data_IF_963653778457
#
_entry.id   IF_963653778457
#
_cell.length_a   1.000
_cell.length_b   1.000
_cell.length_c   1.000
_cell.angle_alpha   90.00
_cell.angle_beta   90.00
_cell.angle_gamma   90.00
#
_symmetry.space_group_name_H-M   'P 1'
#
loop_
_entity.id
_entity.type
_entity.pdbx_description
1 polymer ?
#
# COMPACT_ATOMS: atom_id res chain seq x y z
N UNK A 1 -59.45 31.40 26.42
CA UNK A 1 -59.07 31.77 25.15
C UNK A 1 -58.17 32.40 25.15
N UNK A 2 -56.42 31.62 25.84
CA UNK A 2 -55.46 32.06 25.21
C UNK A 2 -54.90 31.25 24.74
N UNK A 3 -54.39 31.31 23.48
CA UNK A 3 -53.60 30.31 22.73
C UNK A 3 -51.99 30.26 22.66
N UNK A 4 -51.54 28.95 23.00
CA UNK A 4 -50.54 28.35 23.49
C UNK A 4 -49.78 28.64 21.53
N UNK A 5 -48.46 29.24 21.57
CA UNK A 5 -47.84 29.48 20.43
C UNK A 5 -46.94 28.23 20.69
N UNK A 6 -46.80 27.14 20.14
CA UNK A 6 -45.30 25.93 20.00
C UNK A 6 -44.53 26.24 18.65
N UNK A 7 -43.59 27.30 19.28
CA UNK A 7 -41.89 27.48 18.18
C UNK A 7 -41.94 26.16 17.93
N UNK A 8 -41.84 25.49 16.63
CA UNK A 8 -40.87 24.41 16.41
C UNK A 8 -39.32 25.48 15.86
N UNK A 9 -38.83 24.21 16.77
CA UNK A 9 -36.99 24.64 16.14
C UNK A 9 -37.32 23.87 15.14
N UNK A 10 -37.25 23.75 13.64
CA UNK A 10 -36.52 22.87 12.90
C UNK A 10 -35.15 23.13 13.07
N UNK A 11 -34.78 22.08 13.08
CA UNK A 11 -33.16 21.82 13.07
C UNK A 11 -32.72 22.02 11.39
N UNK A 12 -31.84 23.44 11.47
CA UNK A 12 -31.27 23.50 10.53
C UNK A 12 -29.85 22.21 10.33
N UNK A 13 -29.93 20.98 10.37
CA UNK A 13 -28.72 20.31 9.60
C UNK A 13 -27.94 21.60 8.96
N UNK A 14 -26.80 21.81 8.89
CA UNK A 14 -25.89 22.20 7.91
C UNK A 14 -25.04 21.24 7.74
N UNK A 15 -25.51 20.71 6.94
CA UNK A 15 -24.80 19.82 5.91
C UNK A 15 -23.69 20.54 5.32
N UNK A 16 -22.32 19.86 6.10
CA UNK A 16 -21.18 20.50 5.52
C UNK A 16 -21.18 20.21 4.14
N UNK A 17 -21.00 20.80 3.04
CA UNK A 17 -20.54 20.87 2.05
C UNK A 17 -19.34 20.64 2.44
N UNK A 18 -19.07 19.27 1.49
CA UNK A 18 -17.87 18.94 1.89
C UNK A 18 -16.57 20.54 1.04
N UNK A 19 -16.04 21.05 1.76
CA UNK A 19 -15.11 22.41 1.19
C UNK A 19 -13.90 21.42 0.96
N UNK A 20 -13.41 21.67 -0.21
CA UNK A 20 -12.04 20.91 -1.12
C UNK A 20 -10.95 20.65 0.00
N UNK A 21 -11.21 19.64 0.68
CA UNK A 21 -10.05 19.14 1.50
C UNK A 21 -8.49 19.86 0.39
N UNK A 22 -8.14 20.19 0.50
CA UNK A 22 -6.82 20.94 -0.37
C UNK A 22 -5.83 19.83 0.16
N UNK A 23 -5.64 18.63 -0.16
CA UNK A 23 -4.86 17.56 0.08
C UNK A 23 -3.11 18.09 -0.87
N UNK A 24 -2.51 17.99 0.30
CA UNK A 24 -0.98 19.04 -0.08
C UNK A 24 -0.02 17.74 -1.01
N UNK A 25 -0.08 17.67 -2.34
CA UNK A 25 0.20 16.29 -2.89
C UNK A 25 2.05 16.34 -2.27
N UNK A 26 2.63 15.60 -1.97
CA UNK A 26 3.89 15.40 -2.26
C UNK A 26 4.69 14.06 -3.33
N UNK A 27 5.96 14.23 -3.70
CA UNK A 27 6.23 12.93 -4.06
C UNK A 27 8.05 12.65 -3.69
N UNK A 28 8.03 11.74 -4.21
CA UNK A 28 9.61 11.61 -4.44
C UNK A 28 10.22 12.74 -5.25
N UNK A 29 11.45 13.24 -4.85
CA UNK A 29 11.73 14.09 -5.47
C UNK A 29 12.66 13.86 -6.81
N UNK A 30 12.53 12.56 -7.48
CA UNK A 30 12.16 12.14 -8.47
C UNK A 30 11.50 11.01 -9.03
N UNK A 31 10.71 11.40 -9.21
CA UNK A 31 9.76 10.10 -9.34
C UNK A 31 9.80 9.24 -10.87
N UNK A 32 9.63 8.37 -10.89
CA UNK A 32 9.62 7.21 -12.36
C UNK A 32 8.42 6.52 -12.46
N UNK A 33 8.20 5.89 -13.30
CA UNK A 33 6.93 5.16 -13.37
C UNK A 33 7.02 3.35 -12.92
N UNK A 34 7.69 2.89 -12.58
CA UNK A 34 8.33 1.83 -12.06
C UNK A 34 8.83 1.94 -10.30
N UNK A 35 9.39 2.66 -9.62
CA UNK A 35 10.15 2.70 -8.72
C UNK A 35 8.91 2.69 -7.64
N UNK A 36 8.70 1.52 -6.28
CA UNK A 36 8.18 2.03 -5.36
C UNK A 36 8.72 2.69 -4.23
N UNK A 37 7.88 3.68 -3.61
CA UNK A 37 8.36 4.67 -2.50
C UNK A 37 7.88 4.29 -0.90
N UNK A 38 8.93 4.44 -0.75
CA UNK A 38 8.45 5.08 1.02
C UNK A 38 8.07 6.22 1.50
N UNK A 39 7.34 6.75 1.55
CA UNK A 39 6.83 8.17 2.85
C UNK A 39 6.64 7.30 4.06
N UNK A 40 7.62 8.63 5.02
CA UNK A 40 6.63 8.67 6.29
C UNK A 40 7.17 9.87 6.82
N UNK A 41 6.60 10.28 8.28
CA UNK A 41 6.50 11.44 8.89
C UNK A 41 6.01 10.75 10.34
N UNK A 42 7.06 10.95 11.30
CA UNK A 42 6.59 11.10 12.69
C UNK A 42 6.28 12.34 13.16
N UNK A 43 4.96 12.17 14.45
CA UNK A 43 4.49 13.12 15.02
C UNK A 43 4.90 12.98 16.59
N UNK A 44 5.23 14.06 17.44
CA UNK A 44 5.52 14.07 18.35
C UNK A 44 4.21 14.28 19.36
N UNK A 45 3.41 13.75 20.38
CA UNK A 45 2.64 13.96 21.10
C UNK A 45 3.03 14.26 22.58
N UNK A 46 2.16 14.83 23.31
CA UNK A 46 2.43 15.04 24.94
C UNK A 46 1.97 13.77 25.30
N UNK A 47 0.59 13.07 24.65
CA UNK A 47 -0.26 12.19 25.17
C UNK A 47 -0.86 11.77 23.94
N UNK A 48 -1.85 10.58 24.44
CA UNK A 48 -2.42 9.56 23.04
C UNK A 48 -3.43 10.62 22.93
N UNK A 49 -3.80 10.58 21.13
CA UNK A 49 -4.73 11.91 20.84
C UNK A 49 -6.01 10.45 21.69
N UNK A 50 -7.82 11.22 21.44
CA UNK A 50 -8.56 10.35 21.77
C UNK A 50 -9.41 9.80 20.52
N UNK A 51 -9.22 10.68 19.33
CA UNK A 51 -9.83 9.97 18.06
C UNK A 51 -8.88 10.30 16.97
N UNK A 52 -8.67 9.58 16.18
CA UNK A 52 -8.00 10.14 14.66
C UNK A 52 -8.59 9.58 13.73
N UNK A 53 -8.46 10.21 12.40
CA UNK A 53 -8.37 9.74 11.30
C UNK A 53 -7.44 10.02 10.05
N UNK A 54 -7.01 9.12 9.23
CA UNK A 54 -5.94 9.19 8.15
C UNK A 54 -6.76 9.62 7.03
N UNK A 55 -6.69 10.59 6.73
CA UNK A 55 -7.26 10.22 5.28
C UNK A 55 -5.96 10.62 3.83
N UNK A 56 -6.35 9.66 2.89
CA UNK A 56 -4.79 8.95 2.11
C UNK A 56 -5.51 9.29 0.49
N UNK A 57 -5.01 10.27 -0.01
CA UNK A 57 -5.20 10.57 -1.47
C UNK A 57 -3.81 10.08 -2.26
N UNK A 58 -4.11 9.45 -3.35
CA UNK A 58 -3.30 8.58 -4.06
C UNK A 58 -3.69 8.66 -5.68
N UNK A 59 -2.68 8.44 -6.26
CA UNK A 59 -2.49 8.36 -7.72
C UNK A 59 -2.27 6.78 -8.59
N UNK A 60 -1.29 5.89 -7.49
CA UNK A 60 -1.36 5.11 -7.29
C UNK A 60 -1.48 3.60 -6.40
N UNK A 61 -0.71 2.95 -6.53
CA UNK A 61 -1.04 1.92 -5.35
C UNK A 61 -0.62 2.41 -3.66
N UNK A 62 -1.33 1.82 -2.74
CA UNK A 62 -0.67 2.11 -1.66
C UNK A 62 -0.88 1.45 -0.42
N UNK A 63 -0.09 0.88 0.65
CA UNK A 63 -0.40 0.30 1.98
C UNK A 63 0.11 1.00 3.03
N UNK A 64 -0.77 1.55 3.97
CA UNK A 64 -0.80 2.57 5.08
C UNK A 64 -0.17 1.75 6.34
N UNK A 65 0.69 1.76 6.52
CA UNK A 65 1.14 1.77 8.38
C UNK A 65 1.02 3.04 9.15
N UNK A 66 0.30 2.36 10.74
CA UNK A 66 0.53 3.67 11.35
C UNK A 66 1.72 2.36 12.32
N UNK A 67 2.43 3.06 13.20
CA UNK A 67 3.39 2.59 14.70
C UNK A 67 3.85 1.10 14.31
N UNK A 68 4.43 0.66 13.08
CA UNK A 68 4.30 -0.86 12.16
C UNK A 68 3.14 -1.10 11.56
N UNK A 69 1.97 -1.03 12.57
CA UNK A 69 0.52 -1.83 11.99
C UNK A 69 0.38 -1.36 10.71
N UNK A 70 0.04 -2.30 9.99
CA UNK A 70 -0.60 -2.49 8.58
C UNK A 70 -2.15 -2.21 9.15
N UNK A 71 -2.52 -0.73 8.48
CA UNK A 71 -4.09 -0.21 8.72
C UNK A 71 -4.75 -0.61 7.18
N UNK A 72 -4.11 -0.50 5.81
CA UNK A 72 -4.86 -0.92 4.70
C UNK A 72 -5.44 -2.54 4.57
N UNK A 73 -5.05 -3.56 5.97
CA UNK A 73 -5.42 -4.36 5.81
C UNK A 73 -5.15 -5.29 5.15
N UNK A 74 -5.24 -7.00 4.60
CA UNK A 74 -5.62 -7.86 3.63
C UNK A 74 -6.68 -7.57 2.69
N UNK A 75 -7.50 -6.17 2.86
CA UNK A 75 -8.74 -5.86 2.32
C UNK A 75 -8.56 -4.64 1.85
N UNK A 76 -8.05 -3.61 1.78
CA UNK A 76 -7.47 -2.06 1.78
C UNK A 76 -6.45 -1.90 0.96
N UNK A 77 -5.91 -2.90 0.34
CA UNK A 77 -4.68 -2.03 -1.07
C UNK A 77 -5.31 -1.66 -1.72
N UNK A 78 -5.28 -0.17 -2.26
CA UNK A 78 -5.89 0.46 -3.12
C UNK A 78 -4.76 0.21 -4.51
N UNK A 79 -4.93 -0.92 -4.87
CA UNK A 79 -4.45 -1.63 -6.12
C UNK A 79 -5.51 -1.82 -6.97
N UNK A 80 -4.78 -1.10 -8.38
CA UNK A 80 -5.44 -0.81 -9.37
C UNK A 80 -5.37 -1.74 -10.75
N UNK A 81 -6.68 -2.09 -10.73
CA UNK A 81 -6.54 -3.40 -12.04
C UNK A 81 -5.87 -3.33 -13.21
N UNK A 82 -6.19 -1.80 -13.66
CA UNK A 82 -5.87 -0.96 -14.73
C UNK A 82 -4.99 0.26 -14.55
N UNK A 83 -3.66 0.41 -15.53
CA UNK A 83 -2.92 1.42 -15.53
C UNK A 83 -3.93 2.65 -15.15
N UNK A 84 -4.22 3.64 -14.53
CA UNK A 84 -5.34 5.11 -13.97
C UNK A 84 -4.21 5.94 -13.20
N UNK A 85 -4.41 6.91 -13.04
CA UNK A 85 -3.26 8.16 -13.00
C UNK A 85 -4.45 8.48 -11.94
N UNK A 86 -5.46 8.48 -12.01
CA UNK A 86 -6.99 9.01 -11.45
C UNK A 86 -6.66 9.18 -9.64
N UNK A 87 -6.74 10.11 -9.58
CA UNK A 87 -6.22 10.48 -7.74
C UNK A 87 -7.85 9.37 -6.90
N UNK A 88 -7.46 8.71 -6.59
CA UNK A 88 -8.14 8.08 -5.41
C UNK A 88 -7.87 8.32 -3.89
N UNK A 89 -9.28 8.40 -2.64
CA UNK A 89 -9.43 8.84 -1.85
C UNK A 89 -9.98 7.55 -0.38
N UNK A 90 -9.14 7.59 0.53
CA UNK A 90 -9.39 6.26 1.44
C UNK A 90 -9.35 7.04 2.84
N UNK A 91 -9.95 7.27 3.62
CA UNK A 91 -10.42 7.34 5.11
C UNK A 91 -10.02 6.21 5.93
N UNK A 92 -9.26 6.24 7.02
CA UNK A 92 -8.71 5.17 8.33
C UNK A 92 -8.91 5.82 9.85
N UNK A 93 -9.66 5.14 10.28
CA UNK A 93 -9.73 5.07 11.47
C UNK A 93 -8.39 4.71 12.30
N UNK A 94 -7.56 5.37 13.00
CA UNK A 94 -5.99 4.82 13.74
C UNK A 94 -6.24 5.23 14.82
N UNK A 95 -7.05 5.50 15.84
CA UNK A 95 -7.39 6.17 17.25
C UNK A 95 -6.68 4.64 17.92
N UNK A 96 -7.21 2.99 17.54
CA UNK A 96 -6.06 2.30 18.22
C UNK A 96 -5.17 1.88 18.33
N UNK A 97 -4.07 2.30 17.07
CA UNK A 97 -3.20 2.38 16.96
C UNK A 97 -2.27 3.49 17.71
N UNK A 98 -2.63 4.83 18.20
CA UNK A 98 -1.72 5.67 18.59
C UNK A 98 -1.09 5.61 19.85
N UNK A 99 -0.09 5.86 19.90
CA UNK A 99 0.69 5.79 21.26
C UNK A 99 0.64 7.27 21.64
N UNK A 100 1.14 7.60 23.26
CA UNK A 100 1.18 8.76 23.62
C UNK A 100 2.26 9.50 23.49
N UNK A 101 3.67 8.84 22.98
CA UNK A 101 4.82 9.63 23.11
C UNK A 101 4.85 10.25 21.55
N UNK A 102 4.81 9.39 20.54
CA UNK A 102 5.49 9.52 19.06
C UNK A 102 4.62 8.63 17.79
N UNK A 103 3.95 8.95 17.23
CA UNK A 103 3.14 8.30 16.12
C UNK A 103 3.78 8.34 14.71
N UNK A 104 4.34 7.33 14.17
CA UNK A 104 4.51 7.26 13.05
C UNK A 104 3.68 6.79 12.16
N UNK A 105 3.53 7.65 10.99
CA UNK A 105 2.63 7.08 10.11
C UNK A 105 3.43 6.59 8.71
N UNK A 106 3.46 6.04 8.15
CA UNK A 106 3.97 5.96 7.00
C UNK A 106 3.27 4.96 5.72
N UNK A 107 3.73 4.74 4.85
CA UNK A 107 2.82 4.67 3.12
C UNK A 107 4.03 4.06 2.48
N UNK A 108 3.57 2.48 1.73
CA UNK A 108 4.39 2.57 0.78
C UNK A 108 3.51 2.16 -0.53
N UNK A 109 4.07 3.33 -1.57
CA UNK A 109 3.58 3.94 -2.72
C UNK A 109 3.77 3.16 -3.90
N UNK A 110 3.45 2.41 -5.05
CA UNK A 110 3.69 2.12 -6.38
C UNK A 110 3.05 2.86 -7.20
N UNK A 111 4.02 3.58 -8.02
CA UNK A 111 3.28 3.98 -9.23
C UNK A 111 2.60 3.62 -10.30
N UNK A 112 1.30 3.84 -10.84
CA UNK A 112 0.74 3.59 -11.65
C UNK A 112 1.74 3.00 -13.34
N UNK A 113 2.03 2.27 -13.41
CA UNK A 113 2.52 1.96 -14.84
C UNK A 113 2.53 2.01 -16.05
N UNK A 114 2.50 2.50 -16.55
CA UNK A 114 3.65 3.89 -17.39
C UNK A 114 3.77 4.64 -17.12
N UNK A 115 2.76 5.62 -15.94
CA UNK A 115 2.55 7.13 -16.23
C UNK A 115 3.66 7.62 -15.11
N UNK A 116 4.29 8.88 -14.98
CA UNK A 116 4.96 9.42 -14.49
C UNK A 116 4.17 10.18 -13.62
N UNK A 117 3.83 9.99 -12.12
CA UNK A 117 2.74 11.14 -11.84
C UNK A 117 3.74 12.09 -10.54
N UNK A 118 3.52 13.13 -10.52
CA UNK A 118 3.94 13.96 -9.02
C UNK A 118 3.32 14.27 -8.12
N UNK A 119 1.65 13.68 -8.12
CA UNK A 119 0.55 13.89 -7.57
C UNK A 119 0.99 12.44 -6.76
N UNK A 120 1.98 12.01 -6.41
CA UNK A 120 1.90 10.30 -5.79
C UNK A 120 0.92 10.18 -4.63
N UNK A 121 1.18 11.10 -3.45
CA UNK A 121 0.20 10.81 -1.99
C UNK A 121 0.58 12.11 -1.67
N UNK A 122 -1.24 12.60 -0.92
CA UNK A 122 -1.73 13.09 -0.50
C UNK A 122 -2.18 12.71 1.14
N UNK A 123 -1.94 13.24 2.25
CA UNK A 123 -2.54 13.15 3.77
C UNK A 123 -2.55 13.58 4.25
N UNK A 124 -3.96 13.74 5.11
CA UNK A 124 -4.66 14.52 6.28
C UNK A 124 -4.75 13.52 7.12
N UNK A 125 -4.05 13.38 8.44
CA UNK A 125 -3.58 13.08 9.91
C UNK A 125 -5.01 14.38 10.19
N UNK A 126 -5.79 13.99 10.72
CA UNK A 126 -7.17 14.81 11.79
C UNK A 126 -7.14 14.03 12.83
N UNK A 127 -8.21 14.75 14.03
CA UNK A 127 -8.52 13.98 14.66
C UNK A 127 -8.99 15.28 16.50
N UNK A 128 -9.17 14.62 17.47
CA UNK A 128 -9.16 15.34 18.79
C UNK A 128 -7.81 15.08 19.78
N UNK A 129 -7.30 16.14 20.42
CA UNK A 129 -6.19 15.25 21.25
C UNK A 129 -7.23 14.99 22.41
N UNK A 130 -6.09 14.76 23.96
CA UNK A 130 -6.90 14.12 25.02
C UNK A 130 -7.31 15.38 25.77
N UNK A 131 -7.65 16.58 25.82
CA UNK A 131 -8.26 17.39 25.97
C UNK A 131 -9.48 17.90 25.18
N UNK A 132 -9.78 17.36 24.01
CA UNK A 132 -10.63 17.44 23.22
C UNK A 132 -10.93 18.71 21.89
N UNK A 133 -9.11 18.91 22.33
CA UNK A 133 -9.01 19.86 20.82
C UNK A 133 -8.87 19.25 19.55
N UNK A 134 -9.72 20.08 18.59
CA UNK A 134 -9.23 19.39 17.18
C UNK A 134 -8.07 19.84 16.59
N UNK A 135 -7.30 18.79 15.78
CA UNK A 135 -5.69 18.89 15.13
C UNK A 135 -6.20 18.24 14.03
N UNK A 136 -5.28 18.93 12.76
CA UNK A 136 -5.54 18.57 11.45
C UNK A 136 -3.17 18.76 10.82
N UNK A 137 -2.97 17.51 10.63
CA UNK A 137 -1.81 18.30 9.86
C UNK A 137 -2.05 17.37 8.55
N UNK A 138 -1.91 17.93 7.39
CA UNK A 138 -1.51 18.18 6.06
C UNK A 138 -0.09 17.42 6.02
N UNK A 139 0.21 16.96 4.68
CA UNK A 139 1.25 16.53 4.12
C UNK A 139 2.00 17.60 3.27
N UNK A 140 3.45 17.62 3.41
CA UNK A 140 4.39 18.48 3.39
C UNK A 140 5.75 18.29 3.15
N UNK A 141 6.63 19.04 3.00
CA UNK A 141 8.01 18.53 2.72
C UNK A 141 9.14 18.15 3.57
N UNK A 142 8.20 18.03 4.95
CA UNK A 142 8.94 17.69 5.99
C UNK A 142 8.82 16.09 6.11
N UNK A 143 7.73 15.51 4.82
CA UNK A 143 8.08 13.94 5.11
C UNK A 143 9.32 13.19 4.46
N UNK A 144 9.77 12.12 5.05
CA UNK A 144 10.65 11.91 4.60
C UNK A 144 10.52 10.42 3.45
N UNK A 145 10.85 10.28 2.15
CA UNK A 145 10.92 9.60 1.45
C UNK A 145 11.87 8.79 0.85
N UNK A 146 12.24 7.05 0.47
CA UNK A 146 13.00 6.77 0.68
C UNK A 146 12.48 5.61 -0.60
N UNK A 147 13.51 5.26 -2.31
CA UNK A 147 12.92 3.69 -2.83
C UNK A 147 12.94 2.82 -1.97
N UNK A 148 11.81 1.90 -2.24
CA UNK A 148 11.53 0.68 -1.23
C UNK A 148 12.62 0.06 -2.09
N UNK A 149 12.77 -1.65 -1.84
CA UNK A 149 13.85 -2.13 -2.53
C UNK A 149 13.08 -3.26 -3.48
N UNK A 150 12.24 -2.54 -4.30
CA UNK A 150 10.89 -3.04 -4.72
C UNK A 150 10.71 -2.23 -6.29
N UNK A 151 10.55 -2.31 -7.61
CA UNK A 151 10.36 -1.75 -8.83
C UNK A 151 9.04 -2.98 -9.47
N UNK A 152 8.74 -2.14 -10.33
CA UNK A 152 7.21 -2.68 -11.36
C UNK A 152 8.02 -2.73 -12.34
N UNK A 153 7.87 -3.83 -13.05
CA UNK A 153 8.71 -4.05 -14.26
C UNK A 153 7.24 -4.23 -15.14
N UNK A 154 8.08 -3.35 -16.62
CA UNK A 154 6.57 -3.85 -17.81
C UNK A 154 5.83 -5.20 -17.85
N UNK A 155 4.10 -4.69 -18.39
CA UNK A 155 3.39 -5.55 -17.98
C UNK A 155 2.78 -5.46 -16.14
N UNK A 156 3.34 -4.74 -15.56
CA UNK A 156 2.28 -5.17 -14.08
C UNK A 156 3.20 -5.79 -12.86
N UNK A 157 3.87 -7.02 -13.87
CA UNK A 157 4.94 -7.16 -12.93
C UNK A 157 6.00 -6.37 -11.84
N UNK A 158 6.40 -7.22 -10.47
CA UNK A 158 7.41 -6.85 -9.62
C UNK A 158 8.41 -7.98 -9.93
N UNK A 159 9.43 -6.43 -9.28
CA UNK A 159 10.38 -7.16 -8.84
C UNK A 159 10.86 -6.85 -7.50
N UNK A 160 11.71 -8.05 -6.45
CA UNK A 160 12.49 -7.88 -5.04
C UNK A 160 13.09 -8.09 -4.99
N UNK A 161 14.23 -7.29 -4.90
CA UNK A 161 16.05 -7.12 -4.27
C UNK A 161 15.68 -7.21 -2.59
N UNK A 162 15.86 -8.59 -1.93
CA UNK A 162 16.17 -9.04 -0.83
C UNK A 162 17.35 -8.83 -0.82
N UNK A 163 18.44 -8.86 -1.66
CA UNK A 163 19.70 -8.62 -1.46
C UNK A 163 20.14 -7.46 -0.40
N UNK A 164 19.17 -6.03 -0.42
CA UNK A 164 19.18 -5.13 -0.03
C UNK A 164 18.93 -5.15 1.36
N UNK A 165 19.51 -4.42 2.34
CA UNK A 165 19.26 -4.65 3.71
C UNK A 165 17.98 -3.84 3.88
N UNK A 166 16.81 -4.56 3.91
CA UNK A 166 15.65 -3.89 4.64
C UNK A 166 15.67 -3.19 6.25
N UNK A 167 16.15 -2.22 6.15
CA UNK A 167 16.05 -1.29 7.64
C UNK A 167 14.71 -0.93 7.77
N UNK A 168 14.36 -1.22 9.01
CA UNK A 168 12.98 -0.97 9.64
C UNK A 168 12.39 0.48 9.46
N UNK A 169 11.50 0.41 7.76
CA UNK A 169 11.40 1.60 7.08
C UNK A 169 10.13 2.35 8.08
N UNK A 170 8.98 1.56 8.42
CA UNK A 170 7.92 2.02 9.36
C UNK A 170 8.03 2.44 10.75
N UNK A 171 8.90 1.83 11.31
CA UNK A 171 9.33 1.84 12.95
C UNK A 171 10.01 3.38 13.68
N UNK A 172 9.72 3.36 14.77
CA UNK A 172 10.34 4.02 14.94
C UNK A 172 11.22 3.58 16.49
N UNK A 173 12.80 3.83 16.88
CA UNK A 173 13.62 4.63 16.22
C UNK A 173 14.12 4.23 14.52
N UNK A 174 14.08 4.87 13.66
CA UNK A 174 14.93 4.81 12.01
C UNK A 174 16.29 5.67 11.58
N UNK A 175 16.74 4.50 10.80
CA UNK A 175 17.96 5.24 10.48
C UNK A 175 17.55 6.05 9.17
N UNK A 176 17.81 7.50 9.31
CA UNK A 176 17.74 8.29 8.69
C UNK A 176 18.31 8.74 7.49
N UNK A 177 19.92 8.13 7.17
CA UNK A 177 20.80 8.51 6.39
C UNK A 177 20.35 8.38 5.13
N UNK A 178 19.46 7.31 4.96
CA UNK A 178 19.45 7.45 3.40
C UNK A 178 17.83 7.55 3.01
N UNK A 179 17.43 8.56 3.64
CA UNK A 179 15.97 9.34 3.69
C UNK A 179 16.33 10.18 3.18
N UNK A 180 15.71 11.11 2.15
CA UNK A 180 15.63 12.59 1.70
C UNK A 180 13.95 13.04 2.06
N UNK A 181 13.92 14.21 1.91
CA UNK A 181 12.63 14.98 2.24
C UNK A 181 11.54 14.79 0.96
N UNK A 182 10.40 14.76 0.86
CA UNK A 182 9.46 14.94 -0.19
C UNK A 182 9.47 16.25 -0.49
N UNK A 183 9.28 16.08 -1.79
CA UNK A 183 9.02 17.51 -2.78
C UNK A 183 7.21 17.76 -2.72
N UNK A 184 6.74 18.63 -1.84
CA UNK A 184 5.82 19.04 -2.66
C UNK A 184 5.42 19.82 -3.96
N UNK A 185 4.14 19.10 -4.13
CA UNK A 185 3.43 19.22 -5.52
C UNK A 185 2.50 20.28 -5.55
N UNK A 186 2.68 21.74 -6.03
CA UNK A 186 2.04 22.75 -5.93
C UNK A 186 0.86 23.17 -7.17
N UNK A 187 -0.28 23.01 -7.03
CA UNK A 187 -0.96 23.12 -7.81
C UNK A 187 -2.38 24.45 -7.89
N UNK A 188 -2.17 25.03 -9.00
CA UNK A 188 -3.50 26.41 -8.99
C UNK A 188 -4.75 25.79 -9.17
N UNK A 189 -5.54 26.01 -8.51
CA UNK A 189 -6.82 25.88 -8.27
C UNK A 189 -7.56 25.35 -9.07
N UNK A 190 -7.35 25.21 -10.70
CA UNK A 190 -7.99 25.67 -11.42
C UNK A 190 -7.38 24.14 -12.52
N UNK A 191 -6.49 23.48 -12.16
CA UNK A 191 -5.81 21.97 -12.79
C UNK A 191 -6.17 20.56 -11.81
N UNK A 192 -6.68 20.85 -10.75
CA UNK A 192 -7.43 19.89 -9.61
C UNK A 192 -7.80 18.54 -10.60
N UNK A 193 -7.38 17.66 -11.04
CA UNK A 193 -7.38 16.75 -11.17
C UNK A 193 -9.03 16.42 -10.42
N UNK A 194 -9.84 16.13 -10.90
CA UNK A 194 -11.05 15.24 -10.20
C UNK A 194 -10.87 14.31 -9.70
N UNK A 195 -11.14 14.46 -8.38
CA UNK A 195 -11.49 13.66 -7.37
C UNK A 195 -12.63 12.37 -7.77
N UNK A 196 -12.47 11.07 -7.88
CA UNK A 196 -13.31 10.42 -8.20
C UNK A 196 -13.58 9.42 -6.81
N UNK A 197 -14.66 9.67 -6.18
CA UNK A 197 -15.44 8.33 -4.67
C UNK A 197 -15.29 7.43 -6.14
N UNK A 198 -14.25 6.89 -6.39
CA UNK A 198 -14.44 5.21 -6.91
C UNK A 198 -14.37 4.57 -6.01
N UNK A 199 -15.35 3.92 -5.37
CA UNK A 199 -15.38 2.81 -4.73
C UNK A 199 -14.66 1.76 -5.89
N UNK A 200 -13.10 2.02 -4.96
CA UNK A 200 -12.00 0.94 -5.41
C UNK A 200 -12.31 -0.13 -5.03
N UNK A 201 -12.85 -0.95 -5.50
CA UNK A 201 -13.08 -2.70 -5.01
C UNK A 201 -12.17 -2.73 -4.01
N UNK A 202 -12.59 -3.35 -2.67
CA UNK A 202 -11.55 -4.10 -1.87
C UNK A 202 -10.74 -5.55 -2.16
N UNK A 203 -9.80 -5.69 -2.51
CA UNK A 203 -9.21 -6.76 -2.72
C UNK A 203 -9.17 -7.74 -1.14
N UNK A 204 -9.59 -8.55 -0.92
CA UNK A 204 -9.63 -9.40 -0.17
C UNK A 204 -8.92 -11.35 -0.33
N UNK A 205 -8.33 -11.66 0.27
CA UNK A 205 -7.56 -12.92 0.63
C UNK A 205 -8.96 -13.42 0.87
N UNK A 206 -9.10 -14.77 -0.41
CA UNK A 206 -10.26 -15.72 -0.16
C UNK A 206 -9.77 -17.31 0.48
N UNK A 207 -8.80 -17.28 -0.22
CA UNK A 207 -8.13 -18.40 -0.02
C UNK A 207 -6.54 -18.87 0.07
N UNK A 208 -6.27 -19.54 0.88
CA UNK A 208 -4.65 -19.96 0.37
C UNK A 208 -4.61 -21.60 0.13
N UNK A 209 -3.56 -21.68 -1.24
CA UNK A 209 -3.81 -22.99 -1.73
C UNK A 209 -1.84 -23.44 -2.08
N UNK A 210 -1.98 -24.92 -1.69
CA UNK A 210 -0.45 -24.94 -2.00
C UNK A 210 -0.23 -25.70 -3.40
N UNK A 211 0.35 -26.22 -4.37
CA UNK A 211 0.45 -26.52 -5.75
C UNK A 211 -0.07 -28.03 -5.10
N UNK A 212 -0.57 -28.48 -6.66
CA UNK A 212 -0.59 -29.55 -6.71
C UNK A 212 0.06 -30.94 -6.69
N UNK A 213 0.85 -30.86 -7.84
CA UNK A 213 2.07 -31.13 -8.44
C UNK A 213 2.98 -30.13 -9.10
N UNK A 214 3.87 -31.12 -9.79
CA UNK A 214 5.15 -30.11 -10.30
C UNK A 214 5.64 -30.60 -11.78
N UNK A 215 6.02 -30.30 -12.61
CA UNK A 215 6.58 -31.06 -13.82
C UNK A 215 8.35 -30.37 -13.73
N UNK A 216 9.22 -31.19 -13.80
CA UNK A 216 10.54 -30.81 -14.25
C UNK A 216 10.61 -30.41 -15.90
N UNK A 217 11.17 -29.22 -16.70
CA UNK A 217 11.45 -29.07 -17.59
C UNK A 217 13.09 -28.24 -17.59
N UNK A 218 13.93 -28.98 -18.11
CA UNK A 218 15.54 -28.52 -18.14
C UNK A 218 15.25 -28.17 -16.39
N UNK A 219 16.00 -26.84 -16.84
CA UNK A 219 16.74 -26.34 -15.58
C UNK A 219 15.35 -25.36 -14.95
N UNK A 220 13.96 -25.75 -15.78
CA UNK A 220 12.83 -24.97 -14.81
C UNK A 220 11.72 -25.89 -14.40
N UNK A 221 10.56 -25.43 -13.53
CA UNK A 221 9.78 -26.26 -13.25
C UNK A 221 8.36 -25.70 -13.12
N UNK A 222 7.35 -26.31 -13.95
CA UNK A 222 6.22 -25.86 -13.45
C UNK A 222 5.14 -26.30 -12.23
N UNK A 223 4.41 -25.87 -11.62
CA UNK A 223 3.60 -25.55 -10.78
C UNK A 223 2.65 -25.84 -10.82
N UNK A 224 1.30 -27.01 -10.99
CA UNK A 224 -0.18 -26.96 -11.15
C UNK A 224 -1.03 -26.50 -10.12
N UNK A 225 -1.34 -25.86 -9.89
CA UNK A 225 -2.33 -25.31 -8.74
C UNK A 225 -4.25 -26.07 -8.61
N UNK A 226 -4.26 -26.71 -9.86
CA UNK A 226 -5.39 -27.30 -10.50
C UNK A 226 -6.34 -26.28 -10.75
N UNK A 227 -7.47 -25.74 -10.43
CA UNK A 227 -8.37 -25.00 -10.79
C UNK A 227 -7.18 -23.52 -10.86
N UNK A 228 -7.69 -22.58 -11.91
CA UNK A 228 -7.68 -21.37 -12.20
C UNK A 228 -7.82 -20.01 -10.56
N UNK A 229 -6.95 -19.19 -10.72
CA UNK A 229 -6.72 -18.45 -9.61
C UNK A 229 -6.43 -16.94 -9.76
N UNK A 230 -7.35 -15.70 -8.92
CA UNK A 230 -6.45 -14.68 -9.15
C UNK A 230 -5.65 -14.52 -8.20
N UNK A 231 -4.54 -13.22 -8.26
CA UNK A 231 -3.60 -13.67 -6.89
C UNK A 231 -2.72 -13.58 -7.14
N UNK A 232 -1.71 -14.24 -6.17
CA UNK A 232 -0.35 -13.91 -6.04
C UNK A 232 0.18 -14.91 -5.71
N UNK A 233 1.36 -15.26 -5.86
CA UNK A 233 2.22 -16.45 -5.35
C UNK A 233 3.13 -15.64 -4.07
N UNK A 234 3.05 -16.98 -2.80
CA UNK A 234 3.86 -17.02 -1.68
C UNK A 234 4.51 -18.08 -2.05
N UNK A 235 5.99 -17.76 -2.01
CA UNK A 235 7.32 -18.80 -1.65
C UNK A 235 7.89 -18.68 -0.28
N UNK A 236 8.04 -19.98 0.29
CA UNK A 236 9.31 -19.67 1.22
C UNK A 236 10.86 -20.77 0.23
N UNK A 237 11.89 -19.94 0.57
CA UNK A 237 13.04 -20.30 0.01
C UNK A 237 14.31 -20.86 1.34
N UNK A 238 15.21 -21.77 1.57
CA UNK A 238 16.02 -22.01 1.70
C UNK A 238 16.94 -22.35 0.93
N UNK A 239 18.38 -22.17 1.20
CA UNK A 239 19.69 -22.66 0.66
C UNK A 239 19.96 -21.89 -0.87
N UNK A 240 19.25 -20.68 -0.71
CA UNK A 240 19.59 -19.75 -2.30
C UNK A 240 20.73 -19.12 -2.01
N UNK A 241 21.03 -18.37 -2.94
CA UNK A 241 22.62 -17.44 -2.45
C UNK A 241 22.12 -15.98 -2.61
N UNK A 242 23.15 -15.36 -1.98
CA UNK A 242 22.56 -13.67 -1.75
C UNK A 242 22.82 -13.67 -3.22
N UNK A 243 22.27 -12.85 -3.62
CA UNK A 243 22.14 -12.50 -5.02
C UNK A 243 21.76 -13.23 -6.39
N UNK A 244 21.05 -14.43 -5.77
CA UNK A 244 20.43 -15.25 -6.97
C UNK A 244 19.07 -14.83 -7.31
N UNK A 245 18.96 -14.99 -8.34
CA UNK A 245 17.46 -14.49 -9.04
C UNK A 245 16.48 -15.98 -9.50
N UNK A 246 15.29 -15.36 -8.71
CA UNK A 246 14.43 -16.42 -8.86
C UNK A 246 12.95 -15.56 -9.42
N UNK A 247 12.74 -16.19 -10.43
CA UNK A 247 11.46 -15.74 -11.22
C UNK A 247 9.90 -17.20 -10.64
N UNK A 248 9.22 -16.11 -10.40
CA UNK A 248 7.81 -17.35 -10.06
C UNK A 248 6.84 -16.42 -10.75
N UNK A 249 6.32 -17.02 -12.46
CA UNK A 249 6.01 -16.44 -13.16
C UNK A 249 6.52 -15.04 -13.98
N UNK A 250 5.42 -13.82 -13.72
CA UNK A 250 6.42 -12.79 -14.20
C UNK A 250 6.25 -12.06 -12.29
N UNK A 251 6.66 -12.08 -11.46
CA UNK A 251 7.50 -12.04 -10.31
C UNK A 251 9.31 -12.26 -10.08
N UNK A 252 9.86 -11.43 -10.23
CA UNK A 252 10.96 -11.58 -9.73
C UNK A 252 11.69 -11.38 -8.41
N UNK A 253 12.60 -12.38 -7.85
CA UNK A 253 13.24 -12.17 -6.72
C UNK A 253 14.29 -12.37 -6.54
N UNK A 254 15.49 -11.47 -6.14
CA UNK A 254 16.65 -11.64 -5.66
C UNK A 254 16.98 -12.15 -4.26
N UNK A 255 17.70 -12.73 -4.32
CA UNK A 255 17.54 -13.72 -2.82
C UNK A 255 18.33 -12.95 -2.24
N UNK A 256 18.82 -12.80 -0.76
CA UNK A 256 19.40 -12.64 0.32
C UNK A 256 20.31 -13.15 1.03
N UNK A 257 20.08 -14.62 0.82
CA UNK A 257 20.96 -15.73 1.28
C UNK A 257 20.87 -16.27 2.86
N UNK A 258 19.83 -15.47 3.41
CA UNK A 258 19.45 -16.11 4.89
C UNK A 258 18.39 -17.29 4.66
N UNK A 259 18.38 -17.80 6.03
CA UNK A 259 17.12 -18.79 5.86
C UNK A 259 16.13 -18.71 6.02
N UNK A 260 14.94 -19.70 5.45
CA UNK A 260 13.37 -18.94 5.31
C UNK A 260 13.56 -17.85 4.94
N UNK A 261 13.75 -17.47 3.71
CA UNK A 261 13.35 -16.59 2.44
C UNK A 261 11.93 -16.20 2.64
N UNK A 262 11.24 -15.30 2.32
CA UNK A 262 10.31 -15.05 1.68
C UNK A 262 9.71 -14.28 0.51
N UNK A 263 9.89 -15.13 -0.49
CA UNK A 263 9.20 -14.15 -1.58
C UNK A 263 7.81 -14.06 -1.93
N UNK A 264 7.40 -12.97 -2.30
CA UNK A 264 6.24 -12.89 -2.80
C UNK A 264 5.61 -11.23 -3.40
N UNK A 265 4.96 -10.92 -4.24
CA UNK A 265 5.04 -9.43 -4.75
C UNK A 265 3.73 -8.49 -4.11
N UNK A 266 4.10 -7.33 -3.85
CA UNK A 266 3.31 -6.62 -2.80
C UNK A 266 2.51 -6.09 -3.70
N UNK A 267 2.10 -5.54 -4.83
CA UNK A 267 1.06 -4.72 -5.38
C UNK A 267 0.48 -5.70 -7.05
N UNK A 268 1.55 -6.41 -7.16
CA UNK A 268 1.54 -6.91 -8.42
C UNK A 268 0.53 -8.72 -8.31
N UNK A 269 -0.72 -8.59 -9.03
CA UNK A 269 -1.62 -10.13 -8.96
C UNK A 269 -1.74 -10.09 -10.27
N UNK A 270 -1.97 -11.20 -10.89
CA UNK A 270 -1.97 -12.33 -12.20
C UNK A 270 -3.30 -13.05 -12.10
N UNK A 271 -3.80 -13.95 -12.78
CA UNK A 271 -4.47 -14.82 -13.03
C UNK A 271 -3.57 -16.37 -13.68
N UNK A 272 -3.63 -16.69 -12.63
CA UNK A 272 -2.50 -18.73 -12.85
C UNK A 272 -3.86 -19.56 -13.10
N UNK A 273 -2.90 -20.62 -13.49
CA UNK A 273 -3.09 -21.67 -12.96
C UNK A 273 -2.32 -22.64 -12.90
N UNK A 274 -1.45 -22.57 -13.88
CA UNK A 274 0.32 -23.36 -13.72
C UNK A 274 1.25 -22.87 -14.19
N UNK A 275 1.95 -22.34 -12.99
CA UNK A 275 3.07 -21.50 -13.55
C UNK A 275 4.62 -21.68 -13.09
N UNK A 276 5.34 -21.43 -14.53
CA UNK A 276 6.16 -21.54 -14.56
C UNK A 276 7.41 -20.65 -13.47
N UNK A 277 8.40 -21.24 -12.42
CA UNK A 277 9.14 -21.09 -11.85
C UNK A 277 10.83 -21.40 -12.87
N UNK A 278 11.78 -20.54 -12.63
CA UNK A 278 13.09 -20.61 -13.21
C UNK A 278 13.86 -19.66 -12.45
N UNK A 279 15.16 -19.70 -12.51
CA UNK A 279 16.36 -18.87 -12.15
C UNK A 279 17.26 -18.89 -12.90
N UNK A 280 18.34 -18.16 -12.18
CA UNK A 280 19.58 -18.24 -12.98
C UNK A 280 20.31 -19.51 -12.54
N UNK A 281 21.92 -19.82 -13.51
CA UNK A 281 22.50 -20.79 -12.99
C UNK A 281 22.64 -21.56 -11.21
N UNK A 282 21.90 -20.81 -10.77
CA UNK A 282 22.29 -21.25 -8.99
C UNK A 282 21.01 -21.79 -8.52
N UNK A 283 19.86 -21.55 -9.68
CA UNK A 283 18.58 -22.02 -8.86
C UNK A 283 18.22 -23.68 -8.84
N UNK A 284 17.84 -23.83 -8.07
CA UNK A 284 17.53 -25.39 -7.81
C UNK A 284 15.99 -25.67 -7.61
N UNK A 285 15.60 -26.81 -8.03
CA UNK A 285 14.12 -26.50 -7.27
C UNK A 285 13.62 -26.99 -6.01
N UNK A 286 15.07 -27.73 -5.25
CA UNK A 286 15.03 -27.94 -3.93
C UNK A 286 14.51 -26.93 -2.80
N UNK A 287 15.26 -25.52 -3.48
CA UNK A 287 14.87 -24.42 -2.76
C UNK A 287 13.69 -24.20 -2.60
N UNK A 288 12.89 -24.41 -3.22
CA UNK A 288 11.65 -23.66 -2.81
C UNK A 288 10.78 -25.21 -2.03
N UNK A 289 10.92 -24.35 -0.53
CA UNK A 289 10.23 -24.99 0.53
C UNK A 289 9.17 -25.23 0.47
N UNK A 290 7.99 -24.01 0.47
CA UNK A 290 6.82 -23.85 0.15
C UNK A 290 6.90 -23.11 -0.83
N UNK A 291 5.62 -23.02 -1.78
CA UNK A 291 5.31 -22.51 -2.66
C UNK A 291 3.35 -22.70 -2.92
N UNK A 292 2.89 -21.30 -2.55
CA UNK A 292 1.07 -21.31 -2.30
C UNK A 292 1.06 -20.28 -3.20
N UNK A 293 -0.71 -20.14 -3.59
CA UNK A 293 -1.03 -19.22 -4.13
C UNK A 293 -2.33 -18.45 -2.99
N UNK A 294 -2.48 -17.11 -3.01
CA UNK A 294 -2.58 -16.59 -2.09
C UNK A 294 -3.91 -15.74 -3.20
N UNK A 295 -4.95 -16.47 -2.81
CA UNK A 295 -6.12 -16.03 -4.14
C UNK A 295 -6.44 -14.98 -3.09
N UNK A 296 -7.34 -13.72 -4.12
CA UNK A 296 -7.88 -12.38 -3.78
C UNK A 296 -9.21 -12.43 -4.39
N UNK A 297 -9.89 -11.58 -4.21
CA UNK A 297 -11.09 -11.13 -4.92
C UNK A 297 -11.36 -9.61 -4.83
N UNK A 298 -11.50 -9.08 -5.81
CA UNK A 298 -12.33 -7.43 -5.65
C UNK A 298 -14.26 -7.80 -4.89
N UNK A 299 -14.05 -7.06 -3.79
CA UNK A 299 -15.45 -6.64 -3.35
C UNK A 299 -15.33 -5.43 -4.05
N UNK A 300 -16.95 -5.06 -4.57
CA UNK A 300 -17.48 -3.78 -5.00
C UNK A 300 -18.01 -3.22 -3.56
N UNK A 301 -18.26 -2.23 -2.96
CA UNK A 301 -18.24 -1.45 -1.61
C UNK A 301 -19.97 -1.30 -1.84
N UNK A 302 -20.91 -1.41 -3.36
CA UNK A 302 -21.80 -1.11 -3.77
C UNK A 302 -22.79 -2.63 -3.31
N UNK A 303 -22.39 -3.80 -2.52
CA UNK A 303 -22.92 -4.97 -2.12
C UNK A 303 -23.22 -5.06 -0.73
N UNK A 304 -22.64 -3.83 -0.08
CA UNK A 304 -23.05 -3.88 1.54
C UNK A 304 -23.60 -2.80 2.23
N UNK A 305 -24.79 -2.62 1.49
CA UNK A 305 -25.65 -2.09 2.07
C UNK A 305 -27.14 -2.69 2.72
N UNK A 306 -27.13 -3.01 3.58
CA UNK A 306 -27.94 -3.30 4.66
C UNK A 306 -28.14 -2.30 5.83
#
# INVERSE_FOLDING_TARGET
MRLSFLIWLTGWSLGVQAQEFSARWISYPQPDSTSQIWFRKTYISKERPLTAWLTVTTTGCVDVYVNECNVSNAQITLNRHAPSDVPTTRTFDISHLLRSDSNTIALWYAPSYPHIDHHQVAVVYSGKDRRGRNFAHLSDGSWLCRPANRVLAPNADEVQDANVDITPWNATPVNTALWQTAKEVWEPARGSKRLQDILTGQERVVKIRPYKYFDLAGDTVYYEFGEPFYGFLRATLRDCKKGEVIHFGDFEYICNGKTDEQAFPKFARFFGRRILVYGDKWFRREQIQRLEVVEVITEDESTTGY
#
